data_IF_243730964190
#
_entry.id   IF_243730964190
#
_cell.length_a   1.000
_cell.length_b   1.000
_cell.length_c   1.000
_cell.angle_alpha   90.00
_cell.angle_beta   90.00
_cell.angle_gamma   90.00
#
_symmetry.space_group_name_H-M   'P 1'
#
loop_
_entity.id
_entity.type
_entity.pdbx_description
1 polymer ?
2 water ?
#
# COMPACT_ATOMS: atom_id res chain seq x y z
N UNK A 2 8.96 -14.81 -5.85
CA UNK A 2 8.10 -13.88 -5.05
C UNK A 2 7.43 -12.86 -5.96
N UNK A 3 6.15 -13.10 -6.24
CA UNK A 3 5.37 -12.35 -7.21
C UNK A 3 5.03 -10.92 -6.77
N UNK A 4 4.60 -10.79 -5.52
CA UNK A 4 4.31 -9.49 -4.93
C UNK A 4 5.58 -8.64 -4.82
N UNK A 5 6.69 -9.29 -4.47
CA UNK A 5 7.98 -8.61 -4.35
C UNK A 5 8.43 -8.03 -5.69
N UNK A 6 8.27 -8.81 -6.75
CA UNK A 6 8.62 -8.37 -8.10
C UNK A 6 7.83 -7.13 -8.50
N UNK A 7 6.53 -7.14 -8.21
CA UNK A 7 5.66 -6.02 -8.58
C UNK A 7 6.02 -4.79 -7.75
N UNK A 8 6.21 -4.98 -6.45
CA UNK A 8 6.60 -3.89 -5.57
C UNK A 8 7.90 -3.26 -6.06
N UNK A 9 8.86 -4.10 -6.47
CA UNK A 9 10.13 -3.60 -6.99
C UNK A 9 9.94 -2.80 -8.27
N UNK A 10 9.08 -3.30 -9.15
CA UNK A 10 8.77 -2.61 -10.41
C UNK A 10 8.11 -1.26 -10.16
N UNK A 11 7.22 -1.22 -9.18
CA UNK A 11 6.57 0.03 -8.80
C UNK A 11 7.55 1.03 -8.22
N UNK A 12 8.47 0.55 -7.38
CA UNK A 12 9.48 1.42 -6.81
C UNK A 12 10.40 1.96 -7.90
N UNK A 13 10.88 1.06 -8.76
CA UNK A 13 11.78 1.45 -9.85
C UNK A 13 11.17 2.52 -10.75
N UNK A 14 9.88 2.40 -11.02
CA UNK A 14 9.18 3.29 -11.94
C UNK A 14 8.73 4.60 -11.28
N UNK A 15 8.12 4.50 -10.10
CA UNK A 15 7.54 5.67 -9.44
C UNK A 15 8.42 6.34 -8.39
N UNK A 16 9.36 5.58 -7.83
CA UNK A 16 10.32 6.13 -6.88
C UNK A 16 9.79 6.38 -5.48
N UNK A 17 8.65 5.78 -5.16
CA UNK A 17 8.07 5.90 -3.82
C UNK A 17 8.07 4.55 -3.13
N UNK A 18 8.02 4.58 -1.81
CA UNK A 18 7.90 3.36 -1.02
C UNK A 18 6.63 2.62 -1.40
N UNK A 19 6.75 1.30 -1.48
CA UNK A 19 5.66 0.43 -1.87
C UNK A 19 5.54 -0.70 -0.86
N UNK A 20 4.33 -0.91 -0.35
CA UNK A 20 4.03 -2.07 0.50
C UNK A 20 2.94 -2.89 -0.14
N UNK A 21 3.05 -4.20 0.00
CA UNK A 21 1.95 -5.09 -0.35
C UNK A 21 1.68 -5.95 0.86
N UNK A 22 0.41 -6.03 1.23
CA UNK A 22 0.01 -6.90 2.33
C UNK A 22 -0.96 -7.96 1.88
N UNK A 23 -1.04 -9.03 2.66
CA UNK A 23 -2.17 -9.94 2.56
C UNK A 23 -3.24 -9.47 3.56
N UNK A 24 -4.04 -10.38 4.09
CA UNK A 24 -5.08 -9.99 5.05
C UNK A 24 -4.52 -9.61 6.43
N UNK A 25 -3.24 -9.90 6.65
CA UNK A 25 -2.66 -9.86 8.00
C UNK A 25 -1.43 -8.97 8.14
N UNK A 26 -0.47 -9.16 7.25
CA UNK A 26 0.84 -8.53 7.39
C UNK A 26 1.36 -8.03 6.05
N UNK A 27 2.40 -7.20 6.09
CA UNK A 27 3.07 -6.82 4.85
C UNK A 27 3.93 -7.97 4.37
N UNK A 28 3.78 -8.30 3.10
CA UNK A 28 4.45 -9.44 2.48
C UNK A 28 5.50 -9.03 1.44
N UNK A 29 5.49 -7.74 1.09
CA UNK A 29 6.47 -7.17 0.18
C UNK A 29 6.70 -5.72 0.52
N UNK A 30 7.96 -5.31 0.47
CA UNK A 30 8.37 -3.95 0.81
C UNK A 30 9.44 -3.54 -0.18
N UNK A 31 9.22 -2.41 -0.85
CA UNK A 31 10.23 -1.85 -1.74
C UNK A 31 10.38 -0.37 -1.47
N UNK A 32 11.61 0.13 -1.57
CA UNK A 32 11.89 1.54 -1.34
C UNK A 32 12.05 1.94 0.12
N UNK A 33 11.45 1.15 1.00
CA UNK A 33 11.56 1.33 2.45
C UNK A 33 12.32 0.17 3.05
N UNK A 34 12.69 0.31 4.32
CA UNK A 34 13.40 -0.74 5.04
C UNK A 34 12.45 -1.90 5.33
N UNK A 35 12.87 -3.10 4.92
CA UNK A 35 12.12 -4.33 5.18
C UNK A 35 11.90 -4.57 6.68
N UNK A 36 12.88 -4.15 7.48
CA UNK A 36 12.78 -4.19 8.94
C UNK A 36 11.60 -3.40 9.49
N UNK A 37 11.26 -2.30 8.82
CA UNK A 37 10.20 -1.42 9.29
C UNK A 37 8.81 -1.97 8.99
N UNK A 38 8.70 -2.81 7.96
CA UNK A 38 7.37 -3.23 7.48
C UNK A 38 7.12 -4.71 7.26
N UNK A 39 8.11 -5.46 6.78
CA UNK A 39 7.87 -6.84 6.41
C UNK A 39 7.44 -7.63 7.63
N UNK A 40 6.35 -8.39 7.49
CA UNK A 40 5.78 -9.22 8.57
C UNK A 40 5.12 -8.45 9.71
N UNK A 41 5.08 -7.12 9.57
CA UNK A 41 4.39 -6.27 10.53
C UNK A 41 2.89 -6.33 10.28
N UNK A 42 2.11 -6.25 11.36
CA UNK A 42 0.66 -6.30 11.26
C UNK A 42 0.11 -5.03 10.62
N UNK A 43 -0.76 -5.21 9.63
CA UNK A 43 -1.39 -4.07 8.96
C UNK A 43 -2.28 -3.30 9.93
N UNK A 44 -2.41 -2.00 9.70
CA UNK A 44 -3.20 -1.15 10.58
C UNK A 44 -4.69 -1.35 10.40
N UNK A 45 -5.46 -0.90 11.38
CA UNK A 45 -6.91 -0.87 11.27
C UNK A 45 -7.36 -0.08 10.04
N UNK A 46 -6.61 0.97 9.71
CA UNK A 46 -6.90 1.76 8.50
C UNK A 46 -6.84 0.87 7.26
N UNK A 47 -5.78 0.06 7.16
CA UNK A 47 -5.62 -0.88 6.05
C UNK A 47 -6.75 -1.89 6.03
N UNK A 48 -7.09 -2.42 7.20
CA UNK A 48 -8.17 -3.39 7.32
C UNK A 48 -9.51 -2.81 6.84
N UNK A 49 -9.81 -1.58 7.26
CA UNK A 49 -11.05 -0.90 6.87
C UNK A 49 -11.06 -0.61 5.38
N UNK A 50 -9.93 -0.14 4.86
CA UNK A 50 -9.80 0.16 3.44
C UNK A 50 -10.06 -1.09 2.61
N UNK A 51 -9.45 -2.20 3.01
CA UNK A 51 -9.65 -3.48 2.33
C UNK A 51 -11.11 -3.94 2.39
N UNK A 52 -11.70 -3.85 3.58
CA UNK A 52 -13.12 -4.19 3.79
C UNK A 52 -14.06 -3.37 2.91
N UNK A 53 -13.73 -2.10 2.71
CA UNK A 53 -14.55 -1.19 1.92
C UNK A 53 -14.28 -1.32 0.41
N UNK A 54 -13.24 -2.09 0.08
CA UNK A 54 -12.91 -2.52 -1.30
C UNK A 54 -12.44 -1.43 -2.27
N UNK A 55 -12.86 -0.19 -2.03
CA UNK A 55 -12.48 0.94 -2.89
C UNK A 55 -11.03 1.36 -2.66
N UNK A 56 -10.39 1.88 -3.70
CA UNK A 56 -9.07 2.47 -3.55
C UNK A 56 -9.21 3.79 -2.82
N UNK A 57 -8.13 4.20 -2.15
CA UNK A 57 -8.11 5.49 -1.46
C UNK A 57 -6.87 6.29 -1.80
N UNK A 58 -7.01 7.61 -1.76
CA UNK A 58 -5.92 8.53 -1.99
C UNK A 58 -5.98 9.63 -0.94
N UNK A 59 -4.91 9.76 -0.17
CA UNK A 59 -4.79 10.81 0.82
C UNK A 59 -3.62 11.70 0.43
N UNK A 60 -3.93 12.89 -0.08
CA UNK A 60 -2.91 13.80 -0.61
C UNK A 60 -2.23 14.65 0.47
N UNK A 61 -2.88 14.78 1.62
CA UNK A 61 -2.33 15.51 2.77
C UNK A 61 -2.65 14.75 4.06
N UNK A 62 -1.93 13.65 4.27
CA UNK A 62 -2.20 12.74 5.38
C UNK A 62 -1.74 13.26 6.74
N UNK A 63 -0.60 13.95 6.75
CA UNK A 63 0.08 14.43 7.97
C UNK A 63 0.65 13.27 8.79
N UNK A 64 -0.23 12.34 9.15
CA UNK A 64 0.16 11.14 9.87
C UNK A 64 -0.71 9.97 9.43
N UNK A 65 -0.13 8.77 9.45
CA UNK A 65 -0.86 7.56 9.08
C UNK A 65 -0.33 6.38 9.88
N UNK A 66 -1.21 5.42 10.14
CA UNK A 66 -0.78 4.11 10.60
C UNK A 66 -0.81 3.15 9.42
N UNK A 67 0.37 2.65 9.06
CA UNK A 67 0.49 1.57 8.09
C UNK A 67 0.63 0.25 8.84
N UNK A 68 1.44 0.29 9.89
CA UNK A 68 1.56 -0.81 10.85
C UNK A 68 0.64 -0.46 12.00
N UNK A 69 -0.15 -1.43 12.46
CA UNK A 69 -1.16 -1.14 13.48
C UNK A 69 -0.57 -0.50 14.73
N UNK A 70 -1.21 0.58 15.17
CA UNK A 70 -0.77 1.32 16.35
C UNK A 70 0.43 2.22 16.14
N UNK A 71 1.08 2.12 14.98
CA UNK A 71 2.29 2.90 14.72
C UNK A 71 1.96 4.17 13.94
N UNK A 72 1.85 5.28 14.66
CA UNK A 72 1.69 6.59 14.04
C UNK A 72 2.98 6.96 13.32
N UNK A 73 2.85 7.24 12.03
CA UNK A 73 3.97 7.63 11.20
C UNK A 73 3.67 8.96 10.55
N UNK A 74 4.61 9.90 10.67
CA UNK A 74 4.56 11.13 9.89
C UNK A 74 4.55 10.74 8.41
N UNK A 75 3.62 11.31 7.67
CA UNK A 75 3.41 10.94 6.28
C UNK A 75 2.86 12.11 5.50
N UNK A 76 3.46 12.41 4.35
CA UNK A 76 2.91 13.45 3.49
C UNK A 76 1.63 12.96 2.84
N UNK A 77 1.70 11.80 2.21
CA UNK A 77 0.55 11.25 1.50
C UNK A 77 0.70 9.77 1.26
N UNK A 78 -0.41 9.12 0.94
CA UNK A 78 -0.40 7.70 0.62
C UNK A 78 -1.61 7.34 -0.21
N UNK A 79 -1.52 6.19 -0.86
CA UNK A 79 -2.64 5.67 -1.62
C UNK A 79 -2.70 4.16 -1.43
N UNK A 80 -3.91 3.61 -1.41
CA UNK A 80 -4.12 2.19 -1.15
C UNK A 80 -5.07 1.58 -2.17
N UNK A 81 -4.66 0.45 -2.72
CA UNK A 81 -5.49 -0.31 -3.65
C UNK A 81 -5.75 -1.69 -3.09
N UNK A 82 -6.95 -1.91 -2.52
CA UNK A 82 -7.31 -3.25 -2.06
C UNK A 82 -7.26 -4.29 -3.17
N UNK A 83 -6.71 -5.46 -2.86
CA UNK A 83 -6.68 -6.58 -3.78
C UNK A 83 -7.92 -7.41 -3.49
N UNK A 84 -8.84 -7.42 -4.44
CA UNK A 84 -10.13 -8.09 -4.26
C UNK A 84 -10.28 -9.20 -5.30
N UNK A 85 -10.27 -10.44 -4.83
CA UNK A 85 -10.40 -11.60 -5.70
C UNK A 85 -11.71 -12.34 -5.39
N UNK A 86 -12.54 -12.49 -6.42
CA UNK A 86 -13.86 -13.11 -6.29
C UNK A 86 -14.72 -12.42 -5.21
N UNK A 87 -14.67 -11.09 -5.19
CA UNK A 87 -15.44 -10.29 -4.23
C UNK A 87 -14.86 -10.22 -2.82
N UNK A 88 -13.77 -10.96 -2.59
CA UNK A 88 -13.15 -11.06 -1.27
C UNK A 88 -11.82 -10.29 -1.23
N UNK A 89 -11.66 -9.36 -0.27
CA UNK A 89 -10.38 -8.68 -0.08
C UNK A 89 -9.34 -9.66 0.44
N UNK A 90 -8.21 -9.76 -0.26
CA UNK A 90 -7.17 -10.72 0.09
C UNK A 90 -5.84 -10.02 0.39
N UNK A 91 -5.83 -8.70 0.22
CA UNK A 91 -4.63 -7.91 0.46
C UNK A 91 -4.79 -6.47 -0.01
N UNK A 92 -3.67 -5.76 -0.10
CA UNK A 92 -3.67 -4.38 -0.57
C UNK A 92 -2.30 -3.98 -1.06
N UNK A 93 -2.29 -3.00 -1.96
CA UNK A 93 -1.06 -2.40 -2.44
C UNK A 93 -1.06 -0.96 -1.93
N UNK A 94 0.04 -0.56 -1.31
CA UNK A 94 0.16 0.76 -0.72
C UNK A 94 1.35 1.46 -1.32
N UNK A 95 1.17 2.72 -1.72
CA UNK A 95 2.29 3.56 -2.12
C UNK A 95 2.23 4.80 -1.25
N UNK A 96 3.36 5.20 -0.70
CA UNK A 96 3.37 6.31 0.25
C UNK A 96 4.66 7.12 0.15
N UNK A 97 4.62 8.31 0.74
CA UNK A 97 5.79 9.18 0.76
C UNK A 97 5.75 10.09 1.96
N UNK A 98 6.92 10.26 2.56
CA UNK A 98 7.06 11.16 3.69
C UNK A 98 7.19 12.61 3.25
N UNK A 99 7.59 12.83 1.99
CA UNK A 99 7.88 14.18 1.50
C UNK A 99 7.22 14.57 0.17
N UNK A 100 6.78 13.58 -0.60
CA UNK A 100 6.15 13.86 -1.89
C UNK A 100 4.65 13.60 -1.84
N UNK A 101 3.93 14.17 -2.79
CA UNK A 101 2.48 14.05 -2.85
C UNK A 101 2.07 12.96 -3.83
N UNK A 102 1.32 11.98 -3.32
CA UNK A 102 0.74 10.95 -4.16
C UNK A 102 -0.39 11.58 -4.94
N UNK A 103 -0.43 11.29 -6.23
CA UNK A 103 -1.48 11.79 -7.11
C UNK A 103 -2.13 10.66 -7.87
N UNK A 104 -2.79 11.00 -8.97
CA UNK A 104 -3.50 10.00 -9.76
C UNK A 104 -2.57 8.93 -10.34
N UNK A 105 -1.33 9.31 -10.64
CA UNK A 105 -0.34 8.34 -11.11
C UNK A 105 -0.24 7.16 -10.14
N UNK A 106 0.00 7.46 -8.87
CA UNK A 106 0.16 6.43 -7.85
C UNK A 106 -1.17 5.78 -7.48
N UNK A 107 -2.23 6.59 -7.48
CA UNK A 107 -3.57 6.11 -7.17
C UNK A 107 -3.99 5.05 -8.18
N UNK A 108 -3.80 5.34 -9.45
CA UNK A 108 -4.11 4.35 -10.48
C UNK A 108 -3.13 3.19 -10.46
N UNK A 109 -1.88 3.46 -10.11
CA UNK A 109 -0.87 2.40 -10.01
C UNK A 109 -1.29 1.34 -8.99
N UNK A 110 -1.80 1.77 -7.83
CA UNK A 110 -2.21 0.77 -6.84
C UNK A 110 -3.44 -0.01 -7.29
N UNK A 111 -4.35 0.65 -8.01
CA UNK A 111 -5.52 -0.03 -8.54
C UNK A 111 -5.11 -1.04 -9.60
N UNK A 112 -4.22 -0.63 -10.50
CA UNK A 112 -3.72 -1.52 -11.53
C UNK A 112 -3.00 -2.72 -10.92
N UNK A 113 -2.11 -2.44 -9.97
CA UNK A 113 -1.37 -3.48 -9.26
C UNK A 113 -2.32 -4.44 -8.57
N UNK A 114 -3.29 -3.89 -7.84
CA UNK A 114 -4.26 -4.71 -7.12
C UNK A 114 -5.05 -5.61 -8.08
N UNK A 115 -5.45 -5.05 -9.22
CA UNK A 115 -6.22 -5.79 -10.22
C UNK A 115 -5.43 -6.94 -10.81
N UNK A 116 -4.16 -6.68 -11.11
CA UNK A 116 -3.29 -7.71 -11.66
C UNK A 116 -2.98 -8.80 -10.64
N UNK A 117 -2.68 -8.40 -9.41
CA UNK A 117 -2.34 -9.35 -8.35
C UNK A 117 -3.54 -10.20 -7.93
N UNK A 118 -4.74 -9.65 -8.06
CA UNK A 118 -5.98 -10.39 -7.77
C UNK A 118 -6.20 -11.49 -8.80
#
# INVERSE_FOLDING_TARGET
GDFAKEYADALYDSLGHSVLICDRDVYIAVSGSSKKDYLNKSISEMLERTMDQRSSVLESDAKSVQLVNGIDEDMNSYTVGPIVANGDPIGAVVIFSKDQTMGEVEHKAVETAAGFLARQMEQ
#
